data_IF_114923748239
#
_entry.id   IF_114923748239
#
_cell.length_a   1.000
_cell.length_b   1.000
_cell.length_c   1.000
_cell.angle_alpha   90.00
_cell.angle_beta   90.00
_cell.angle_gamma   90.00
#
_symmetry.space_group_name_H-M   'P 1'
#
loop_
_entity.id
_entity.type
_entity.pdbx_description
1 polymer ?
#
# COMPACT_ATOMS: atom_id res chain seq x y z
N UNK A 1 -0.05 12.36 -3.26
CA UNK A 1 0.66 12.24 -2.19
C UNK A 1 0.20 12.24 -0.99
N UNK A 2 0.06 11.98 0.16
CA UNK A 2 -1.22 11.83 1.50
C UNK A 2 -1.95 12.71 1.88
N UNK A 3 -1.35 14.13 1.69
CA UNK A 3 -2.16 15.38 2.06
C UNK A 3 -3.29 15.30 0.74
N UNK A 4 -2.98 15.03 -0.83
CA UNK A 4 -3.84 15.21 -1.48
C UNK A 4 -4.96 14.20 -0.97
N UNK A 5 -4.89 12.59 -1.05
CA UNK A 5 -5.35 12.12 -0.60
C UNK A 5 -6.60 12.44 0.58
N UNK A 6 -5.82 12.73 1.97
CA UNK A 6 -7.16 13.12 3.20
C UNK A 6 -8.08 14.39 2.64
N UNK A 7 -7.32 14.97 1.65
CA UNK A 7 -8.26 15.85 0.88
C UNK A 7 -9.45 15.82 0.31
N UNK A 8 -9.18 14.67 -0.50
CA UNK A 8 -9.90 14.30 -1.79
C UNK A 8 -11.32 13.11 -0.34
N UNK A 9 -10.75 12.62 0.67
CA UNK A 9 -11.62 12.34 1.70
C UNK A 9 -13.00 13.12 2.15
N UNK A 10 -12.88 14.41 1.94
CA UNK A 10 -13.30 15.44 3.00
C UNK A 10 -12.55 15.38 4.32
N UNK A 11 -11.76 15.05 4.68
CA UNK A 11 -11.19 14.94 6.12
C UNK A 11 -10.64 15.89 5.97
N UNK A 12 -11.03 17.43 6.80
CA UNK A 12 -10.18 18.20 7.25
C UNK A 12 -9.93 17.78 8.48
N UNK A 13 -8.51 17.35 8.89
CA UNK A 13 -7.82 16.72 9.92
C UNK A 13 -7.11 17.93 10.31
N UNK A 14 -6.86 17.87 11.57
CA UNK A 14 -5.61 18.13 12.15
C UNK A 14 -4.67 17.87 12.09
N UNK A 15 -3.98 16.57 11.29
CA UNK A 15 -3.07 15.65 10.56
C UNK A 15 -2.94 16.55 9.70
N UNK A 16 -3.85 16.63 8.71
CA UNK A 16 -3.64 17.37 7.25
C UNK A 16 -2.81 19.46 7.80
N UNK A 17 -3.32 19.41 8.80
CA UNK A 17 -2.78 21.19 8.82
C UNK A 17 -1.24 20.98 9.57
N UNK A 18 -0.92 19.57 9.88
CA UNK A 18 0.64 19.42 10.39
C UNK A 18 1.28 19.14 9.13
N UNK A 19 0.75 18.79 8.61
CA UNK A 19 1.46 18.40 7.18
C UNK A 19 1.80 19.67 6.31
N UNK A 20 0.51 20.65 6.67
CA UNK A 20 0.53 21.41 6.00
C UNK A 20 1.76 22.60 6.35
N UNK A 21 2.04 22.68 7.62
CA UNK A 21 3.02 23.80 8.34
C UNK A 21 4.34 22.87 8.25
N UNK A 22 4.37 21.39 7.73
CA UNK A 22 5.49 21.11 7.67
C UNK A 22 6.34 21.29 6.40
N UNK A 23 5.54 21.04 5.38
CA UNK A 23 5.25 21.58 3.88
C UNK A 23 6.16 23.01 3.89
N UNK A 24 5.30 23.65 4.67
CA UNK A 24 5.63 24.99 4.60
C UNK A 24 7.20 25.56 5.20
N UNK A 25 7.94 24.55 5.93
CA UNK A 25 9.37 24.22 6.64
C UNK A 25 10.27 24.75 5.36
N UNK A 26 11.60 25.40 5.88
CA UNK A 26 12.72 25.71 5.08
C UNK A 26 13.10 24.10 4.97
N UNK A 27 13.96 23.59 4.25
CA UNK A 27 15.17 22.67 4.37
C UNK A 27 15.85 22.84 4.89
N UNK A 28 16.04 23.63 5.94
CA UNK A 28 16.82 23.45 7.09
C UNK A 28 16.48 23.47 8.21
N UNK A 29 14.87 23.41 8.14
CA UNK A 29 14.57 23.37 9.42
C UNK A 29 13.18 22.08 9.28
N UNK A 30 12.85 21.47 7.76
CA UNK A 30 12.49 20.05 7.82
C UNK A 30 13.02 19.00 8.23
N UNK A 31 14.00 18.92 9.33
CA UNK A 31 14.64 17.69 10.15
C UNK A 31 13.87 16.50 10.38
N UNK A 32 14.81 15.42 10.53
CA UNK A 32 13.92 14.11 11.06
C UNK A 32 13.34 14.51 12.28
N UNK A 33 13.79 15.19 13.13
CA UNK A 33 13.18 15.62 14.77
C UNK A 33 11.37 15.94 14.66
N UNK A 34 11.61 16.59 13.50
CA UNK A 34 9.98 17.07 13.14
C UNK A 34 9.38 16.53 12.35
N UNK A 35 9.60 15.67 11.22
CA UNK A 35 9.75 14.68 9.91
C UNK A 35 8.62 13.18 11.24
N UNK A 36 9.80 12.90 11.44
CA UNK A 36 9.18 11.28 12.10
C UNK A 36 8.22 11.33 12.94
N UNK A 37 7.83 12.55 13.77
CA UNK A 37 6.67 12.32 14.59
C UNK A 37 5.38 12.60 13.99
N UNK A 38 5.60 13.53 12.72
CA UNK A 38 4.26 13.63 11.83
C UNK A 38 4.19 12.32 11.04
N UNK A 39 5.18 11.53 10.49
CA UNK A 39 5.01 10.55 9.98
C UNK A 39 4.59 9.67 10.27
N UNK A 40 5.24 9.56 11.86
CA UNK A 40 4.17 8.04 12.93
C UNK A 40 2.61 8.58 13.11
N UNK A 41 2.01 10.07 13.36
CA UNK A 41 1.17 10.36 13.13
C UNK A 41 0.17 9.64 12.10
N UNK A 42 0.62 10.18 10.70
CA UNK A 42 0.12 9.59 9.56
C UNK A 42 0.26 7.89 9.82
N UNK A 43 1.02 7.07 9.81
CA UNK A 43 0.87 5.56 9.78
C UNK A 43 -0.68 5.32 10.60
N UNK A 44 -0.75 6.11 12.13
CA UNK A 44 -1.65 5.87 13.20
C UNK A 44 -2.96 6.32 12.33
N UNK A 45 -3.07 7.63 11.56
CA UNK A 45 -4.17 7.55 10.55
C UNK A 45 -4.56 6.89 9.98
N UNK A 46 -3.55 5.64 9.33
CA UNK A 46 -4.12 4.80 8.20
C UNK A 46 -4.03 3.27 9.04
N UNK A 47 -3.51 3.19 10.00
CA UNK A 47 -3.50 2.07 10.85
C UNK A 47 -2.26 0.93 10.61
N UNK A 48 -1.38 1.69 10.39
CA UNK A 48 0.24 0.92 9.33
C UNK A 48 0.97 1.66 10.56
N UNK A 49 1.10 1.99 12.24
CA UNK A 49 1.90 1.92 13.14
C UNK A 49 1.62 0.70 13.85
N UNK A 50 2.58 -0.39 13.37
CA UNK A 50 2.91 -1.62 13.55
C UNK A 50 4.42 -1.65 14.51
N UNK A 51 3.79 -2.81 15.62
CA UNK A 51 5.00 -2.30 16.14
C UNK A 51 6.33 -3.53 15.18
N UNK A 52 7.71 -2.86 14.49
CA UNK A 52 8.22 -3.51 13.67
C UNK A 52 9.00 -3.20 12.71
N UNK A 53 10.25 -3.39 12.55
CA UNK A 53 10.79 -3.22 10.77
C UNK A 53 9.68 -3.42 9.96
N UNK A 54 9.00 -2.62 8.84
CA UNK A 54 8.27 -3.05 8.04
C UNK A 54 8.63 -4.78 7.24
N UNK A 55 8.43 -5.86 7.04
CA UNK A 55 8.38 -7.15 6.89
C UNK A 55 9.37 -6.80 5.63
N UNK A 56 10.34 -6.71 5.10
CA UNK A 56 11.08 -7.31 3.92
C UNK A 56 10.61 -8.33 3.14
N UNK A 57 9.32 -9.06 3.32
CA UNK A 57 9.25 -10.32 2.51
C UNK A 57 8.47 -10.03 1.45
N UNK A 58 8.08 -11.40 0.86
CA UNK A 58 7.70 -11.11 -0.69
C UNK A 58 6.50 -10.61 -0.96
N UNK A 59 5.70 -11.05 0.48
CA UNK A 59 4.59 -10.97 0.45
C UNK A 59 3.66 -9.20 0.88
N UNK A 60 5.27 -8.34 0.53
CA UNK A 60 4.95 -7.13 0.92
C UNK A 60 5.44 -6.42 -0.89
N UNK A 61 5.48 -7.46 -1.53
CA UNK A 61 5.84 -7.07 -3.23
C UNK A 61 5.15 -7.13 -4.06
N UNK A 62 5.00 -6.25 -4.99
CA UNK A 62 4.32 -6.71 -6.32
C UNK A 62 4.54 -5.89 -7.28
N UNK A 63 4.62 -6.58 -8.38
CA UNK A 63 4.72 -5.59 -9.98
C UNK A 63 4.39 -4.38 -10.15
N UNK A 64 5.06 -3.49 -10.64
CA UNK A 64 4.70 -2.21 -11.40
C UNK A 64 6.06 -2.05 -12.09
N UNK A 65 5.40 -0.89 -12.87
CA UNK A 65 6.22 -0.32 -14.16
C UNK A 65 6.81 0.29 -13.26
N UNK A 66 7.89 0.99 -13.42
CA UNK A 66 9.38 1.53 -13.08
C UNK A 66 8.81 3.16 -12.55
N UNK A 67 8.05 3.88 -13.42
CA UNK A 67 6.77 4.89 -13.23
C UNK A 67 6.28 4.77 -12.00
N UNK A 68 5.25 3.96 -11.53
CA UNK A 68 4.36 3.62 -10.96
C UNK A 68 4.90 3.66 -8.93
N UNK A 69 6.33 2.72 -9.21
CA UNK A 69 6.75 2.31 -8.28
C UNK A 69 7.33 3.53 -7.76
N UNK A 70 8.45 4.65 -8.41
CA UNK A 70 9.00 5.30 -7.68
C UNK A 70 8.14 6.37 -7.38
N UNK A 71 6.95 6.28 -8.01
CA UNK A 71 5.66 7.59 -7.60
C UNK A 71 5.23 7.21 -6.01
N UNK A 72 5.36 5.99 -5.79
CA UNK A 72 4.79 5.72 -4.62
C UNK A 72 5.70 6.29 -3.01
N UNK A 73 6.80 6.17 -3.25
CA UNK A 73 7.67 6.62 -2.16
C UNK A 73 7.50 6.12 -0.47
N UNK A 74 6.82 6.44 -0.07
CA UNK A 74 6.55 6.45 1.50
C UNK A 74 5.37 6.67 1.93
N UNK A 75 4.26 6.21 0.64
CA UNK A 75 3.51 7.07 0.80
C UNK A 75 2.51 5.15 1.43
N UNK A 76 1.42 5.34 2.27
CA UNK A 76 0.82 4.47 2.88
C UNK A 76 0.04 3.46 2.16
N UNK A 77 -0.60 2.15 2.13
CA UNK A 77 -1.00 1.15 1.47
C UNK A 77 -2.34 1.86 0.91
N UNK A 78 -3.26 3.18 1.33
CA UNK A 78 -4.16 3.41 0.85
C UNK A 78 -4.34 4.92 -0.03
N UNK A 79 -2.77 5.11 -0.18
CA UNK A 79 -2.66 6.62 -0.91
C UNK A 79 -2.27 5.40 -2.31
N UNK A 80 -1.45 4.53 -2.04
CA UNK A 80 -0.79 3.63 -3.12
C UNK A 80 -2.20 2.78 -3.72
N UNK A 81 -3.09 2.18 -3.25
CA UNK A 81 -4.35 2.02 -3.91
C UNK A 81 -4.86 2.28 -4.15
N UNK A 82 -5.26 3.89 -4.32
CA UNK A 82 -6.14 4.65 -5.15
C UNK A 82 -5.70 5.23 -6.08
N UNK A 83 -4.18 5.57 -5.95
CA UNK A 83 -3.40 5.57 -7.67
C UNK A 83 -3.23 4.50 -8.55
N UNK A 84 -3.35 3.18 -7.71
CA UNK A 84 -3.32 1.86 -8.34
C UNK A 84 -4.63 1.71 -9.63
N UNK A 85 -5.64 2.27 -8.52
CA UNK A 85 -7.23 2.33 -8.63
C UNK A 85 -7.47 2.89 -9.96
N UNK A 86 -6.91 4.49 -10.03
CA UNK A 86 -6.74 5.23 -10.75
C UNK A 86 -6.27 5.10 -12.35
N UNK A 87 -5.08 4.66 -12.47
CA UNK A 87 -4.05 3.71 -13.47
C UNK A 87 -5.33 2.86 -14.28
N UNK A 88 -5.90 1.15 -13.18
CA UNK A 88 -6.84 0.62 -14.00
C UNK A 88 -8.14 1.43 -14.51
N UNK A 89 -8.74 2.16 -13.68
CA UNK A 89 -9.84 3.19 -14.54
C UNK A 89 -9.31 3.49 -15.66
N UNK A 90 -8.30 4.35 -16.12
CA UNK A 90 -8.04 5.34 -17.05
C UNK A 90 -7.41 3.77 -18.34
N UNK A 91 -7.58 2.15 -18.04
CA UNK A 91 -7.34 1.65 -19.45
C UNK A 91 -5.99 1.69 -19.20
N UNK A 92 -4.93 1.85 -17.96
CA UNK A 92 -3.78 1.50 -17.72
C UNK A 92 -3.50 0.14 -17.80
N UNK A 93 -2.50 -1.04 -18.29
CA UNK A 93 -2.28 -1.83 -17.81
C UNK A 93 -1.91 -2.29 -17.08
N UNK A 94 -2.65 -3.26 -15.72
CA UNK A 94 -1.85 -3.22 -13.79
C UNK A 94 -1.48 -5.11 -14.49
N UNK A 95 -0.69 -5.30 -14.10
CA UNK A 95 -1.03 -6.68 -14.05
C UNK A 95 -1.64 -7.35 -12.86
N UNK A 96 -2.55 -8.49 -13.58
CA UNK A 96 -3.51 -9.32 -12.96
C UNK A 96 -3.02 -9.13 -11.30
N UNK A 97 -1.73 -10.01 -10.80
CA UNK A 97 -1.26 -10.36 -9.59
C UNK A 97 -1.68 -9.48 -8.55
N UNK A 98 -0.57 -8.11 -9.18
CA UNK A 98 -0.86 -6.70 -8.49
C UNK A 98 -2.23 -6.04 -8.33
N UNK A 99 -3.06 -6.28 -9.06
CA UNK A 99 -4.43 -5.68 -8.98
C UNK A 99 -5.10 -6.25 -8.31
N UNK A 100 -4.88 -7.66 -7.90
CA UNK A 100 -5.17 -8.08 -6.79
C UNK A 100 -4.95 -8.24 -5.83
N UNK A 101 -3.68 -8.26 -5.25
CA UNK A 101 -3.11 -7.24 -3.91
C UNK A 101 -3.78 -6.32 -3.51
N UNK A 102 -3.59 -4.93 -4.41
CA UNK A 102 -4.64 -4.01 -4.28
C UNK A 102 -6.13 -3.88 -4.24
N UNK A 103 -6.71 -5.05 -4.64
CA UNK A 103 -8.26 -5.29 -4.42
C UNK A 103 -8.46 -6.14 -3.29
N UNK A 104 -7.55 -6.62 -2.55
CA UNK A 104 -7.42 -7.64 -1.52
C UNK A 104 -8.01 -9.05 -1.90
N UNK A 105 -8.21 -9.67 -2.99
CA UNK A 105 -8.94 -10.74 -3.97
C UNK A 105 -7.60 -11.83 -3.32
N UNK A 106 -6.81 -11.69 -2.30
CA UNK A 106 -5.91 -13.40 -2.04
C UNK A 106 -6.89 -13.33 -0.37
N UNK A 107 -7.18 -12.12 0.26
CA UNK A 107 -7.48 -11.83 1.39
C UNK A 107 -8.98 -13.12 1.51
N UNK A 108 -8.80 -13.92 2.63
CA UNK A 108 -9.86 -14.75 2.78
C UNK A 108 -11.16 -14.39 3.55
N UNK A 109 -10.98 -12.87 4.35
CA UNK A 109 -11.98 -11.93 4.56
C UNK A 109 -11.11 -10.10 4.27
N UNK A 110 -12.59 -9.93 3.96
CA UNK A 110 -12.13 -8.07 3.46
C UNK A 110 -12.70 -7.26 4.68
N UNK A 111 -11.85 -7.70 5.55
CA UNK A 111 -12.30 -6.35 6.27
C UNK A 111 -12.51 -4.48 6.52
N UNK A 112 -11.11 -4.33 6.21
CA UNK A 112 -10.57 -3.02 5.94
C UNK A 112 -9.61 -2.72 4.62
N UNK A 113 -10.28 -2.71 3.35
CA UNK A 113 -9.28 -2.48 1.93
C UNK A 113 -8.72 -1.27 2.23
N UNK A 114 -8.36 -0.76 3.31
CA UNK A 114 -7.55 0.55 3.12
C UNK A 114 -6.43 0.39 3.73
N UNK A 115 -6.37 -0.38 4.38
CA UNK A 115 -4.91 -1.49 5.15
C UNK A 115 -4.51 -2.34 4.76
N UNK A 116 -3.01 -2.60 4.62
CA UNK A 116 -2.23 -3.93 4.12
C UNK A 116 -2.15 -4.36 5.67
N UNK A 117 -3.07 -5.67 5.69
CA UNK A 117 -3.01 -6.47 7.32
C UNK A 117 -2.09 -7.70 6.96
N UNK A 118 -1.34 -7.78 8.16
CA UNK A 118 -0.51 -9.84 8.22
C UNK A 118 -1.30 -10.35 7.35
N UNK A 119 -2.89 -10.54 7.86
CA UNK A 119 -3.78 -11.73 6.91
C UNK A 119 -3.99 -11.21 5.38
N UNK A 120 -3.68 -9.90 4.85
CA UNK A 120 -3.63 -10.05 3.26
C UNK A 120 -2.60 -10.30 2.52
N UNK A 121 -0.91 -10.37 3.88
CA UNK A 121 0.55 -10.51 3.39
C UNK A 121 -0.21 -12.21 3.56
N UNK A 122 0.06 -12.75 4.37
CA UNK A 122 -0.78 -14.54 4.56
C UNK A 122 -1.06 -15.18 3.39
N UNK A 123 -2.63 -14.65 2.52
CA UNK A 123 -2.90 -15.08 2.00
C UNK A 123 -2.78 -14.81 0.29
N UNK A 124 -1.90 -13.20 0.52
CA UNK A 124 -0.90 -13.49 -0.69
C UNK A 124 0.53 -14.34 -0.74
N UNK A 125 1.21 -14.78 0.28
CA UNK A 125 2.15 -15.54 0.49
C UNK A 125 1.44 -17.02 0.10
N UNK A 126 0.60 -16.97 0.65
CA UNK A 126 -0.14 -18.76 0.03
C UNK A 126 -0.56 -18.78 -0.68
N UNK A 127 -1.07 -18.05 -1.82
CA UNK A 127 -1.20 -17.81 -3.23
C UNK A 127 -0.05 -17.71 -4.28
N UNK A 128 1.23 -16.98 -3.72
CA UNK A 128 2.48 -17.20 -4.59
C UNK A 128 2.52 -18.79 -4.01
N UNK A 129 2.69 -19.42 -2.94
CA UNK A 129 2.84 -20.47 -2.61
C UNK A 129 2.65 -21.58 -3.58
N UNK A 130 0.95 -21.55 -3.31
CA UNK A 130 0.22 -22.37 -4.56
C UNK A 130 0.56 -22.04 -5.84
N UNK A 131 0.58 -21.08 -6.31
CA UNK A 131 0.90 -21.21 -7.81
C UNK A 131 2.57 -21.49 -7.98
N UNK A 132 3.58 -21.59 -7.30
CA UNK A 132 5.21 -21.82 -7.33
C UNK A 132 4.44 -23.59 -7.16
N UNK A 133 4.26 -24.06 -5.87
CA UNK A 133 3.88 -25.73 -6.36
C UNK A 133 3.44 -26.16 -7.18
N UNK A 134 2.26 -25.67 -7.46
CA UNK A 134 1.66 -26.42 -8.58
C UNK A 134 2.55 -25.94 -9.75
N UNK A 135 3.26 -25.33 -10.39
CA UNK A 135 4.20 -25.14 -11.83
C UNK A 135 5.23 -26.37 -11.26
N UNK A 136 5.59 -26.15 -9.86
CA UNK A 136 7.31 -26.93 -10.14
C UNK A 136 6.33 -28.64 -9.63
N UNK A 137 5.26 -28.92 -9.11
CA UNK A 137 4.78 -30.19 -8.58
C UNK A 137 4.14 -30.63 -9.46
N UNK A 138 3.77 -29.82 -10.74
CA UNK A 138 2.86 -30.31 -11.38
C UNK A 138 1.31 -30.95 -11.29
N UNK A 139 0.72 -30.08 -10.58
CA UNK A 139 -0.84 -30.15 -9.82
C UNK A 139 -1.33 -29.65 -11.29
N UNK A 140 -2.08 -30.56 -12.78
CA UNK A 140 -2.99 -29.52 -13.46
C UNK A 140 -4.46 -29.74 -12.74
N UNK A 141 -4.88 -28.02 -12.78
CA UNK A 141 -6.33 -28.02 -12.54
C UNK A 141 -6.61 -28.77 -13.74
N UNK A 142 -7.65 -29.70 -13.30
CA UNK A 142 -8.75 -30.42 -14.14
C UNK A 142 -9.76 -29.08 -14.21
N UNK A 143 -9.80 -28.86 -15.17
CA UNK A 143 -11.08 -27.95 -16.17
C UNK A 143 -12.20 -28.70 -15.08
N UNK A 144 -13.15 -28.48 -14.50
CA UNK A 144 -14.38 -28.59 -14.31
C UNK A 144 -15.41 -28.20 -15.26
#
# INVERSE_FOLDING_TARGET
NCLGYLRSQHAETELCQKIEAFLDLSQAEATNEVFDPLYEAVLRHFGEDTEGEAEQGIANLALLDEHTNRSYKNAVFAVKRHRLLALDQAGIFVPLCTRNVFLKCYSPQVDNVMFWSETDQQGYEDAITGALVNFFCGKQEGIQ
#
